data_IF_402252583853
#
_entry.id   IF_402252583853
#
_cell.length_a   1.000
_cell.length_b   1.000
_cell.length_c   1.000
_cell.angle_alpha   90.00
_cell.angle_beta   90.00
_cell.angle_gamma   90.00
#
_symmetry.space_group_name_H-M   'P 1'
#
loop_
_entity.id
_entity.type
_entity.pdbx_description
1 polymer ?
#
# COMPACT_ATOMS: atom_id res chain seq x y z
N UNK A 1 -24.19 84.36 -42.78
CA UNK A 1 -23.83 83.75 -41.54
C UNK A 1 -25.03 81.90 -41.49
N UNK A 2 -24.04 81.01 -41.26
CA UNK A 2 -24.84 79.67 -41.19
C UNK A 2 -24.59 78.83 -40.04
N UNK A 3 -25.43 78.46 -39.50
CA UNK A 3 -25.66 77.82 -38.74
C UNK A 3 -25.44 76.58 -38.44
N UNK A 4 -24.54 75.50 -38.58
CA UNK A 4 -24.36 74.08 -38.62
C UNK A 4 -24.97 73.51 -37.48
N UNK A 5 -26.55 73.01 -37.17
CA UNK A 5 -27.24 72.31 -36.20
C UNK A 5 -26.80 70.68 -36.03
N UNK A 6 -25.62 70.72 -35.45
CA UNK A 6 -25.39 69.30 -35.18
C UNK A 6 -25.83 67.84 -34.48
N UNK A 7 -26.80 67.43 -35.16
CA UNK A 7 -27.76 66.48 -34.34
C UNK A 7 -27.18 65.26 -34.14
N UNK A 8 -26.36 65.06 -32.59
CA UNK A 8 -26.06 63.86 -32.51
C UNK A 8 -27.04 62.69 -32.27
N UNK A 9 -26.44 61.88 -32.73
CA UNK A 9 -27.68 60.21 -33.26
C UNK A 9 -27.69 59.84 -31.91
N UNK A 10 -29.24 60.18 -31.23
CA UNK A 10 -28.95 59.78 -29.76
C UNK A 10 -29.44 58.12 -29.82
N UNK A 11 -29.63 57.25 -30.76
CA UNK A 11 -29.78 56.28 -30.83
C UNK A 11 -28.21 55.54 -30.55
N UNK A 12 -27.03 56.04 -31.40
CA UNK A 12 -25.52 55.93 -30.92
C UNK A 12 -25.24 55.65 -30.07
N UNK A 13 -25.71 56.71 -29.02
CA UNK A 13 -25.57 56.58 -27.39
C UNK A 13 -25.89 55.61 -26.98
N UNK A 14 -27.07 55.29 -27.25
CA UNK A 14 -27.70 54.24 -26.24
C UNK A 14 -27.06 53.09 -26.39
N UNK A 15 -26.35 53.10 -27.71
CA UNK A 15 -25.79 51.60 -28.25
C UNK A 15 -24.50 51.15 -27.42
N UNK A 16 -23.68 52.14 -27.30
CA UNK A 16 -22.71 52.43 -26.42
C UNK A 16 -22.47 52.17 -25.31
N UNK A 17 -23.81 52.78 -24.90
CA UNK A 17 -24.17 52.75 -23.44
C UNK A 17 -24.47 51.38 -23.18
N UNK A 18 -25.26 50.63 -23.96
CA UNK A 18 -25.74 49.26 -23.72
C UNK A 18 -23.84 48.13 -23.87
N UNK A 19 -23.32 48.60 -24.51
CA UNK A 19 -22.42 47.67 -24.55
C UNK A 19 -21.32 47.37 -23.31
N UNK A 20 -21.10 48.44 -22.80
CA UNK A 20 -20.05 48.79 -21.25
C UNK A 20 -20.57 48.07 -20.02
N UNK A 21 -22.40 47.74 -19.83
CA UNK A 21 -22.70 46.91 -19.30
C UNK A 21 -21.99 44.92 -19.07
N UNK A 22 -21.70 44.68 -20.24
CA UNK A 22 -21.41 42.95 -20.34
C UNK A 22 -20.08 42.69 -19.38
N UNK A 23 -19.36 43.87 -19.34
CA UNK A 23 -17.45 43.58 -18.78
C UNK A 23 -17.41 43.63 -17.43
N UNK A 24 -18.18 43.10 -16.31
CA UNK A 24 -17.87 42.84 -14.53
C UNK A 24 -19.20 41.26 -14.89
N UNK A 25 -18.32 39.90 -14.84
CA UNK A 25 -18.53 39.20 -14.00
C UNK A 25 -17.76 38.08 -14.40
N UNK A 26 -15.91 38.39 -14.16
CA UNK A 26 -15.65 37.13 -13.47
C UNK A 26 -16.14 37.32 -12.24
N UNK A 27 -17.48 36.31 -11.88
CA UNK A 27 -17.21 35.54 -10.76
C UNK A 27 -16.19 34.99 -10.77
N UNK A 28 -15.25 35.21 -9.55
CA UNK A 28 -13.96 33.96 -9.23
C UNK A 28 -15.22 33.91 -8.20
N UNK A 29 -15.76 32.89 -8.56
CA UNK A 29 -16.59 32.14 -8.03
C UNK A 29 -15.63 31.11 -6.89
N UNK A 30 -15.01 31.45 -5.74
CA UNK A 30 -14.36 30.69 -5.18
C UNK A 30 -14.96 28.95 -4.69
N UNK A 31 -14.42 28.16 -5.55
CA UNK A 31 -15.06 26.92 -5.45
C UNK A 31 -14.54 26.56 -4.40
N UNK A 32 -16.11 26.40 -3.95
CA UNK A 32 -15.72 25.98 -2.13
C UNK A 32 -14.84 24.60 -2.18
N UNK A 33 -14.00 24.89 -1.15
CA UNK A 33 -13.08 23.27 -1.29
C UNK A 33 -13.58 22.40 -1.08
N UNK A 34 -13.60 21.76 -2.36
CA UNK A 34 -13.85 20.28 -2.81
C UNK A 34 -13.66 19.46 -1.47
N UNK A 35 -14.28 18.42 -1.02
CA UNK A 35 -14.29 17.47 -0.08
C UNK A 35 -12.98 17.23 -0.27
N UNK A 36 -12.17 16.69 0.78
CA UNK A 36 -10.70 15.58 0.32
C UNK A 36 -11.16 14.50 1.27
N UNK A 37 -11.31 13.44 0.07
CA UNK A 37 -11.58 12.19 0.49
C UNK A 37 -10.72 10.82 -0.02
N UNK A 38 -10.34 10.13 0.95
CA UNK A 38 -9.84 8.80 0.51
C UNK A 38 -10.84 8.02 -0.60
N UNK A 39 -10.11 8.36 -1.64
CA UNK A 39 -11.29 7.46 -2.95
C UNK A 39 -10.76 5.89 -3.24
N UNK A 40 -9.93 5.27 -3.07
CA UNK A 40 -9.20 3.94 -3.05
C UNK A 40 -7.97 3.77 -1.95
N UNK A 41 -8.20 2.39 -1.63
CA UNK A 41 -7.25 1.72 -1.30
C UNK A 41 -7.00 0.30 -1.88
N UNK A 42 -5.62 0.10 -1.78
CA UNK A 42 -5.07 -1.23 -2.56
C UNK A 42 -3.98 -2.15 -1.89
N UNK A 43 -3.83 -3.31 -1.32
CA UNK A 43 -2.51 -3.71 -1.06
C UNK A 43 -2.29 -4.99 -1.71
N UNK A 44 -1.41 -5.35 -2.53
CA UNK A 44 -1.23 -6.01 -3.14
C UNK A 44 -2.01 -6.16 -4.84
N UNK A 45 -2.96 -6.95 -4.47
CA UNK A 45 -4.05 -7.05 -5.86
C UNK A 45 -5.07 -6.90 -5.38
N UNK A 46 -5.54 -6.42 -3.72
CA UNK A 46 -6.64 -6.63 -3.33
C UNK A 46 -6.74 -4.97 -3.04
N UNK A 47 -8.41 -4.59 -3.45
CA UNK A 47 -8.53 -3.88 -3.66
C UNK A 47 -10.07 -3.21 -2.71
N UNK A 48 -10.18 -1.71 -1.83
CA UNK A 48 -11.19 -1.31 -1.59
C UNK A 48 -11.90 -2.17 -0.51
N UNK A 49 -11.71 -3.17 0.13
CA UNK A 49 -12.17 -4.00 1.10
C UNK A 49 -12.08 -3.22 2.62
N UNK A 50 -12.74 -3.67 3.75
CA UNK A 50 -12.52 -2.96 5.00
C UNK A 50 -11.52 -4.09 5.69
N UNK A 51 -11.14 -5.15 5.24
CA UNK A 51 -10.12 -6.35 5.92
C UNK A 51 -9.53 -6.79 4.38
N UNK A 52 -8.57 -6.87 4.59
CA UNK A 52 -7.49 -7.65 3.58
C UNK A 52 -6.75 -8.63 4.28
N UNK A 53 -7.24 -10.26 3.32
CA UNK A 53 -6.94 -11.56 4.49
C UNK A 53 -5.72 -11.74 3.43
N UNK A 54 -4.87 -12.63 3.79
CA UNK A 54 -3.36 -13.65 3.37
C UNK A 54 -3.01 -12.18 2.40
N UNK A 55 -2.73 -11.23 3.06
CA UNK A 55 -1.65 -9.92 2.28
C UNK A 55 -0.04 -10.72 2.53
N UNK A 56 0.24 -10.55 0.79
CA UNK A 56 1.70 -10.96 0.84
C UNK A 56 2.89 -10.30 1.98
N UNK A 57 3.57 -10.96 2.18
CA UNK A 57 4.40 -10.11 2.65
C UNK A 57 5.17 -8.90 2.14
N UNK A 58 5.49 -8.93 0.79
CA UNK A 58 6.63 -7.88 0.46
C UNK A 58 5.29 -6.92 -0.32
N UNK A 59 4.12 -7.18 0.01
CA UNK A 59 2.56 -6.26 -0.24
C UNK A 59 3.37 -4.62 0.09
N UNK A 60 2.85 -3.25 -0.93
CA UNK A 60 2.83 -2.25 -0.57
C UNK A 60 1.06 -2.24 -0.07
N UNK A 61 1.24 -0.97 0.38
CA UNK A 61 -0.54 0.20 0.26
C UNK A 61 -0.39 0.82 -0.68
N UNK A 62 -1.63 1.10 -1.22
CA UNK A 62 -1.58 2.24 -1.72
C UNK A 62 -2.78 2.83 -1.56
N UNK A 63 -2.76 4.45 -1.47
CA UNK A 63 -4.18 5.35 -1.38
C UNK A 63 -4.68 6.02 -2.49
N UNK A 64 -4.78 6.26 -3.07
CA UNK A 64 -5.90 7.59 -3.66
C UNK A 64 -6.24 8.48 -3.08
N UNK A 65 -6.06 9.44 -3.16
CA UNK A 65 -6.75 10.53 -2.99
C UNK A 65 -7.82 11.44 -3.70
N UNK A 66 -8.50 12.25 -3.70
CA UNK A 66 -9.83 13.11 -4.48
C UNK A 66 -9.18 14.27 -4.77
N UNK A 67 -7.97 14.82 -3.91
CA UNK A 67 -7.11 16.04 -4.35
C UNK A 67 -5.38 15.35 -3.98
N UNK A 68 -4.61 16.52 -4.38
CA UNK A 68 -3.37 16.45 -4.07
C UNK A 68 -2.77 16.54 -2.52
N UNK A 69 -1.94 15.74 -2.10
CA UNK A 69 -1.33 15.31 -0.79
C UNK A 69 -0.69 16.24 -0.22
N UNK A 70 -0.85 16.74 1.27
CA UNK A 70 -0.07 17.50 2.02
C UNK A 70 0.88 16.46 2.68
N UNK A 71 1.87 16.26 1.96
CA UNK A 71 3.31 15.09 2.36
C UNK A 71 3.45 15.18 4.15
N UNK A 72 3.37 16.60 4.49
CA UNK A 72 3.92 16.70 6.12
C UNK A 72 3.01 16.43 7.16
N UNK A 73 2.13 16.08 6.16
CA UNK A 73 0.80 15.63 7.13
C UNK A 73 0.39 14.28 7.58
N UNK A 74 1.30 13.16 6.75
CA UNK A 74 1.22 11.77 6.62
C UNK A 74 2.08 10.86 7.40
N UNK A 75 3.06 11.14 8.17
CA UNK A 75 3.95 10.51 9.12
C UNK A 75 3.29 10.95 10.55
N UNK A 76 2.41 11.63 10.73
CA UNK A 76 1.50 12.43 11.83
C UNK A 76 0.16 11.62 11.94
N UNK A 77 -0.22 11.67 11.02
CA UNK A 77 -1.73 11.03 10.72
C UNK A 77 -2.21 9.84 10.29
N UNK A 78 -1.14 9.04 9.14
CA UNK A 78 -1.45 7.45 8.82
C UNK A 78 -0.69 6.78 9.97
N UNK A 79 -1.30 5.57 10.49
CA UNK A 79 -0.64 4.61 11.65
C UNK A 79 -0.63 3.39 11.05
N UNK A 80 0.41 2.77 10.98
CA UNK A 80 0.42 1.29 10.95
C UNK A 80 0.46 0.35 11.96
N UNK A 81 -0.42 -0.21 12.52
CA UNK A 81 -0.08 -1.20 13.67
C UNK A 81 0.13 -2.56 13.29
N UNK A 82 1.02 -3.27 14.49
CA UNK A 82 0.98 -4.69 14.85
C UNK A 82 1.16 -4.70 15.97
N UNK A 83 -0.10 -5.52 16.46
CA UNK A 83 -0.70 -5.90 18.13
C UNK A 83 -0.43 -4.72 18.80
N UNK A 84 -1.51 -3.54 18.21
CA UNK A 84 -1.56 -1.98 18.53
C UNK A 84 -0.46 -1.27 18.93
N UNK A 85 0.79 -2.11 18.60
CA UNK A 85 2.37 -1.06 18.71
C UNK A 85 2.36 -0.48 17.12
N UNK A 86 2.65 0.90 17.22
CA UNK A 86 3.30 1.63 15.89
C UNK A 86 4.45 1.09 15.08
N UNK A 87 3.93 0.78 13.88
CA UNK A 87 5.48 -0.16 12.99
C UNK A 87 5.59 1.08 12.03
N UNK A 88 6.95 1.24 11.94
CA UNK A 88 7.97 2.19 10.79
C UNK A 88 6.83 1.69 9.65
N UNK A 89 6.86 2.86 8.39
CA UNK A 89 6.75 2.36 7.19
C UNK A 89 7.52 3.29 6.55
N UNK A 90 7.96 3.60 5.17
CA UNK A 90 8.44 4.06 4.22
C UNK A 90 7.23 4.72 3.24
N UNK A 91 7.10 5.84 2.91
CA UNK A 91 5.77 6.71 2.25
C UNK A 91 6.30 7.49 1.14
N UNK A 92 5.99 7.27 0.44
CA UNK A 92 6.53 7.65 -1.35
C UNK A 92 4.73 8.14 -2.27
N UNK A 93 5.20 9.52 -2.52
CA UNK A 93 3.96 10.03 -3.63
C UNK A 93 4.26 9.51 -4.88
N UNK A 94 3.00 9.19 -5.22
CA UNK A 94 3.30 8.66 -6.64
C UNK A 94 1.91 9.80 -7.44
N UNK A 95 3.02 10.56 -8.22
CA UNK A 95 1.75 11.74 -8.18
C UNK A 95 1.71 12.68 -7.59
N UNK A 96 0.52 13.22 -7.28
CA UNK A 96 -0.12 13.66 -6.29
C UNK A 96 -1.25 13.75 -5.19
N UNK A 97 -1.82 12.62 -5.98
CA UNK A 97 -2.79 12.46 -4.99
C UNK A 97 -2.60 10.64 -4.92
N UNK A 98 -1.71 10.23 -5.13
CA UNK A 98 -1.23 8.37 -4.81
C UNK A 98 -0.26 8.43 -3.43
N UNK A 99 -0.59 7.91 -2.42
CA UNK A 99 0.55 7.57 -1.75
C UNK A 99 0.58 6.11 -1.49
N UNK A 100 2.22 5.90 -1.80
CA UNK A 100 2.36 4.20 -1.40
C UNK A 100 2.99 4.42 -0.34
N UNK A 101 2.72 3.10 0.82
CA UNK A 101 3.41 3.23 2.29
C UNK A 101 3.70 1.60 2.16
N UNK A 102 4.92 1.42 2.60
CA UNK A 102 5.73 0.36 2.90
C UNK A 102 6.09 -0.21 3.84
N UNK A 103 5.79 -0.89 4.82
CA UNK A 103 6.17 -1.38 6.10
C UNK A 103 7.88 -1.84 6.35
N UNK A 104 8.50 -0.78 7.25
CA UNK A 104 9.87 -1.00 7.09
C UNK A 104 10.59 -2.50 7.39
N UNK A 105 11.21 -3.27 6.59
CA UNK A 105 11.58 -4.43 6.32
C UNK A 105 10.13 -5.84 6.14
N UNK A 106 8.97 -4.80 5.31
CA UNK A 106 7.88 -5.64 5.07
C UNK A 106 6.78 -5.82 6.00
N UNK A 107 6.12 -6.87 5.72
CA UNK A 107 4.74 -7.49 6.80
C UNK A 107 5.41 -8.82 7.08
N UNK A 108 5.19 -9.23 8.73
CA UNK A 108 5.37 -10.27 9.00
C UNK A 108 4.35 -11.31 8.70
N UNK A 109 5.03 -12.32 8.21
CA UNK A 109 3.98 -13.73 7.63
C UNK A 109 2.49 -13.14 8.82
N UNK A 110 1.47 -14.08 8.60
CA UNK A 110 0.61 -14.65 10.03
C UNK A 110 0.16 -13.68 10.75
N UNK A 111 0.63 -12.43 11.00
CA UNK A 111 0.51 -11.31 11.46
C UNK A 111 -0.86 -10.60 11.10
N UNK A 112 -1.27 -9.52 11.95
CA UNK A 112 -2.63 -9.07 11.78
C UNK A 112 -2.12 -7.69 12.06
N UNK A 113 -2.33 -6.72 11.29
CA UNK A 113 -2.04 -5.62 10.98
C UNK A 113 -3.26 -4.14 11.16
N UNK A 114 -3.06 -3.36 11.54
CA UNK A 114 -4.44 -2.04 11.60
C UNK A 114 -3.50 -1.07 10.87
N UNK A 115 -4.25 -0.45 10.01
CA UNK A 115 -3.65 0.75 9.30
C UNK A 115 -5.20 1.50 9.95
N UNK A 116 -4.42 2.87 10.42
CA UNK A 116 -5.41 3.67 10.89
C UNK A 116 -5.09 4.79 9.87
N UNK A 117 -6.40 5.83 9.41
CA UNK A 117 -6.03 6.96 8.42
C UNK A 117 -7.39 8.42 9.53
N UNK A 118 -6.10 8.97 9.81
CA UNK A 118 -7.02 9.99 11.00
C UNK A 118 -7.60 11.10 9.72
N UNK A 119 -8.02 12.04 10.22
CA UNK A 119 -8.86 13.25 9.45
C UNK A 119 -7.81 14.69 10.00
N UNK A 120 -6.72 14.14 10.20
CA UNK A 120 -5.57 15.11 10.40
C UNK A 120 -5.25 15.03 8.84
N UNK A 121 -5.09 14.00 8.20
CA UNK A 121 -3.95 13.93 6.65
C UNK A 121 -5.15 15.35 5.90
N UNK A 122 -4.18 16.31 5.17
CA UNK A 122 -4.21 17.33 4.52
C UNK A 122 -3.87 17.30 2.76
N UNK A 123 -5.20 17.85 2.05
CA UNK A 123 -4.43 18.20 0.63
C UNK A 123 -3.71 19.61 0.70
N UNK A 124 -2.95 19.48 -0.46
CA UNK A 124 -1.89 20.78 -0.44
C UNK A 124 -2.76 22.18 -0.04
N UNK A 125 -3.96 22.15 -0.84
CA UNK A 125 -5.12 23.42 -0.48
C UNK A 125 -5.31 23.31 1.10
N UNK A 126 -4.97 22.55 1.99
CA UNK A 126 -5.11 22.67 3.57
C UNK A 126 -6.48 22.50 4.07
N UNK A 127 -7.21 21.55 3.15
CA UNK A 127 -8.69 20.88 3.56
C UNK A 127 -8.22 19.59 4.07
N UNK A 128 -9.07 19.17 5.48
CA UNK A 128 -8.70 18.17 6.05
C UNK A 128 -9.79 16.65 5.52
N UNK A 129 -8.92 15.68 5.75
CA UNK A 129 -9.73 14.38 5.38
C UNK A 129 -11.09 14.58 5.84
N UNK A 130 -12.29 14.11 4.83
CA UNK A 130 -13.90 14.53 5.66
C UNK A 130 -13.73 13.54 6.31
N UNK A 131 -13.32 12.02 6.42
CA UNK A 131 -13.71 10.95 7.29
C UNK A 131 -12.61 10.12 7.42
N UNK A 132 -11.93 9.90 9.11
CA UNK A 132 -10.68 8.97 8.89
C UNK A 132 -11.43 7.39 8.56
N UNK A 133 -10.40 6.33 8.63
CA UNK A 133 -10.68 5.05 7.69
C UNK A 133 -9.49 4.01 8.95
N UNK A 134 -9.92 3.29 8.88
CA UNK A 134 -9.33 2.33 9.87
C UNK A 134 -9.68 0.77 9.30
N UNK A 135 -8.74 -0.02 8.41
CA UNK A 135 -8.67 -1.41 7.72
C UNK A 135 -7.75 -2.23 8.84
N UNK A 136 -8.35 -3.37 8.41
CA UNK A 136 -7.53 -4.84 8.82
C UNK A 136 -7.03 -5.31 7.71
N UNK A 137 -5.44 -6.01 8.41
CA UNK A 137 -4.58 -6.42 7.05
C UNK A 137 -4.07 -7.88 7.64
N UNK A 138 -4.42 -8.78 7.32
CA UNK A 138 -3.98 -9.92 7.83
C UNK A 138 -3.23 -10.81 6.72
N UNK A 139 -2.35 -11.12 7.18
CA UNK A 139 -0.89 -11.48 6.59
C UNK A 139 -0.73 -12.98 5.71
N UNK A 140 -0.35 -13.09 4.91
CA UNK A 140 -0.54 -14.64 4.78
C UNK A 140 0.84 -15.20 4.50
N UNK A 141 1.35 -16.19 4.56
CA UNK A 141 2.54 -17.19 4.55
C UNK A 141 3.73 -16.21 3.77
N UNK A 142 4.89 -16.29 3.61
CA UNK A 142 6.12 -16.18 3.19
C UNK A 142 6.17 -16.98 2.12
N UNK A 143 5.54 -16.97 0.66
CA UNK A 143 5.82 -17.95 -0.78
C UNK A 143 7.58 -18.01 -0.80
N UNK A 144 8.03 -16.90 -0.80
CA UNK A 144 9.28 -16.82 -1.56
C UNK A 144 10.26 -17.91 -1.06
N UNK A 145 11.21 -18.36 -2.10
CA UNK A 145 12.18 -19.73 -1.86
C UNK A 145 13.17 -19.17 -0.97
N UNK A 146 12.86 -20.17 0.56
CA UNK A 146 14.20 -19.92 1.34
C UNK A 146 15.96 -19.97 1.32
N UNK A 147 15.54 -21.21 0.09
CA UNK A 147 16.99 -21.65 -0.26
C UNK A 147 17.28 -21.64 -2.39
N UNK A 148 18.26 -21.65 -2.19
CA UNK A 148 18.50 -21.31 -3.78
C UNK A 148 17.85 -22.64 -4.46
N UNK A 149 17.35 -22.73 -5.66
CA UNK A 149 16.90 -23.47 -6.46
C UNK A 149 18.26 -24.37 -7.17
N UNK A 150 18.16 -25.48 -6.52
CA UNK A 150 19.00 -26.41 -7.37
C UNK A 150 18.48 -27.08 -8.37
N UNK A 151 19.26 -27.43 -9.36
CA UNK A 151 18.85 -28.91 -10.82
C UNK A 151 18.19 -29.83 -9.78
N UNK A 152 16.97 -30.59 -10.54
CA UNK A 152 16.27 -32.03 -10.19
C UNK A 152 17.12 -33.05 -9.13
N UNK A 153 18.28 -33.09 -10.50
CA UNK A 153 19.85 -33.99 -10.52
C UNK A 153 20.55 -33.89 -9.33
N UNK A 154 20.51 -32.89 -8.96
CA UNK A 154 21.37 -32.26 -8.01
C UNK A 154 21.10 -32.71 -6.75
N UNK A 155 19.65 -32.47 -6.63
CA UNK A 155 18.33 -32.01 -5.06
C UNK A 155 18.68 -33.58 -4.86
N UNK A 156 18.30 -34.23 -6.16
CA UNK A 156 17.94 -36.26 -6.04
C UNK A 156 19.54 -36.41 -5.53
N UNK A 157 20.59 -36.18 -5.99
CA UNK A 157 22.18 -36.51 -5.36
C UNK A 157 21.94 -36.14 -3.80
N UNK A 158 21.56 -34.80 -3.45
CA UNK A 158 21.94 -34.70 -1.87
C UNK A 158 20.82 -35.30 -1.28
N UNK A 159 19.67 -35.42 -1.56
CA UNK A 159 18.87 -36.21 -1.06
C UNK A 159 19.44 -37.47 -0.82
N UNK A 160 19.76 -38.40 -1.79
CA UNK A 160 20.45 -39.99 -1.95
C UNK A 160 21.41 -39.85 -0.42
N UNK A 161 22.70 -38.65 -0.78
CA UNK A 161 23.60 -38.87 0.20
C UNK A 161 23.30 -38.36 1.71
N UNK A 162 22.73 -37.69 1.81
CA UNK A 162 22.54 -37.42 3.44
C UNK A 162 21.29 -38.80 3.81
N UNK A 163 20.89 -39.13 2.86
CA UNK A 163 19.94 -39.93 3.72
C UNK A 163 20.57 -41.21 4.10
N UNK A 164 21.87 -41.46 3.26
CA UNK A 164 22.81 -42.98 2.83
C UNK A 164 23.41 -42.29 4.19
N UNK A 165 24.08 -41.19 4.38
CA UNK A 165 24.92 -40.58 5.21
C UNK A 165 24.56 -41.27 7.13
N UNK A 166 22.92 -40.72 7.07
CA UNK A 166 21.67 -41.29 8.08
C UNK A 166 22.63 -42.82 8.53
N UNK A 167 22.46 -43.81 7.58
CA UNK A 167 22.11 -45.25 7.74
C UNK A 167 23.87 -45.52 8.29
N UNK A 168 24.60 -44.93 7.44
CA UNK A 168 26.00 -45.29 7.74
C UNK A 168 26.93 -44.11 9.23
N UNK A 169 26.20 -43.46 9.43
CA UNK A 169 26.99 -42.74 10.36
C UNK A 169 26.13 -43.41 11.65
N UNK A 170 24.67 -43.69 11.47
CA UNK A 170 23.88 -43.89 12.94
C UNK A 170 24.04 -45.37 12.96
N UNK A 171 24.26 -46.66 12.37
CA UNK A 171 24.14 -47.87 12.07
C UNK A 171 24.71 -48.68 13.49
N UNK A 172 23.69 -49.26 13.84
CA UNK A 172 24.13 -50.12 15.11
C UNK A 172 25.33 -50.74 14.94
N UNK A 173 26.14 -50.65 16.28
CA UNK A 173 27.78 -51.29 15.83
C UNK A 173 27.71 -52.80 15.39
N UNK A 174 26.93 -53.36 16.03
CA UNK A 174 26.65 -54.97 16.32
C UNK A 174 26.21 -55.77 15.20
N UNK A 175 24.72 -54.99 14.62
CA UNK A 175 23.92 -55.44 13.85
C UNK A 175 24.00 -54.67 12.48
N UNK A 176 24.48 -53.92 12.35
CA UNK A 176 24.56 -52.97 11.11
C UNK A 176 22.83 -52.11 10.55
N UNK A 177 21.90 -52.45 11.30
CA UNK A 177 20.63 -52.11 11.56
C UNK A 177 20.48 -50.61 11.66
N UNK A 178 19.80 -50.09 10.49
CA UNK A 178 19.70 -49.01 10.97
C UNK A 178 18.91 -48.46 12.52
N UNK A 179 19.05 -46.94 13.28
CA UNK A 179 18.22 -47.11 14.80
C UNK A 179 17.33 -45.88 13.84
N UNK A 180 16.54 -46.39 14.97
CA UNK A 180 14.93 -45.76 14.72
C UNK A 180 14.96 -44.22 14.63
N UNK A 181 16.10 -43.62 15.46
CA UNK A 181 16.04 -42.05 15.47
C UNK A 181 17.68 -41.72 16.12
N UNK A 182 18.38 -40.59 15.68
CA UNK A 182 19.54 -40.36 16.29
C UNK A 182 19.47 -40.32 17.59
N UNK A 183 18.54 -40.54 18.50
CA UNK A 183 18.63 -40.17 20.19
C UNK A 183 18.36 -41.55 21.05
N UNK A 184 17.86 -42.32 20.06
CA UNK A 184 17.31 -44.02 20.37
C UNK A 184 18.33 -44.72 21.34
N UNK A 185 19.50 -44.19 21.39
CA UNK A 185 20.85 -45.37 21.92
C UNK A 185 20.39 -46.59 21.26
N UNK A 186 20.52 -47.57 21.67
CA UNK A 186 21.09 -49.11 20.78
C UNK A 186 19.47 -49.72 20.21
N UNK A 187 18.08 -48.69 20.22
CA UNK A 187 16.86 -49.66 19.26
C UNK A 187 16.99 -49.27 17.72
N UNK A 188 17.15 -50.39 17.70
CA UNK A 188 16.34 -50.92 15.84
C UNK A 188 15.79 -51.11 15.63
N UNK A 189 15.27 -50.79 14.44
CA UNK A 189 14.28 -50.88 13.71
C UNK A 189 14.04 -51.51 12.75
N UNK A 190 13.14 -53.23 12.38
CA UNK A 190 13.47 -53.97 11.21
C UNK A 190 12.90 -52.98 10.00
N UNK A 191 12.24 -52.16 10.11
CA UNK A 191 11.09 -51.19 9.32
C UNK A 191 11.98 -50.16 8.39
N UNK A 192 13.44 -49.75 9.39
CA UNK A 192 14.13 -49.17 8.33
C UNK A 192 15.47 -49.63 7.30
N UNK A 193 15.31 -50.82 7.95
CA UNK A 193 16.62 -51.87 7.26
C UNK A 193 16.54 -52.44 5.28
#
# INVERSE_FOLDING_TARGET
MMTVRNRVNMRAVYFILSLLLIACSKDDASEAPGKFELQNISIGEKQDQSSFENVAPDASIALTFTDAVDEATIQSNIILKLNDQAVAYDSKLQGKDKLSLTPTGGFKSFSSYKLVINPGVKSTSGVSLTNGKVYEIRTGMDDSDKFDRIPDEDLLTLVQKQTFKYFWNFGHAHSGMARERTTSGDVVTTGGT
#
